data_IF_773674659413
#
_entry.id   IF_773674659413
#
_cell.length_a   1.000
_cell.length_b   1.000
_cell.length_c   1.000
_cell.angle_alpha   90.00
_cell.angle_beta   90.00
_cell.angle_gamma   90.00
#
_symmetry.space_group_name_H-M   'P 1'
#
loop_
_entity.id
_entity.type
_entity.pdbx_description
1 polymer ?
#
# COMPACT_ATOMS: atom_id res chain seq x y z
N UNK A 1 -83.62 55.91 23.28
CA UNK A 1 -82.83 54.87 23.44
C UNK A 1 -81.94 54.19 22.47
N UNK A 2 -82.13 52.91 21.72
CA UNK A 2 -82.00 52.59 20.31
C UNK A 2 -80.40 52.79 19.92
N UNK A 3 -81.26 54.79 19.50
CA UNK A 3 -79.93 54.93 18.86
C UNK A 3 -78.25 55.31 19.20
N UNK A 4 -78.47 55.47 20.63
CA UNK A 4 -77.50 55.74 21.77
C UNK A 4 -76.63 54.33 21.86
N UNK A 5 -77.36 53.24 21.48
CA UNK A 5 -76.69 51.62 21.58
C UNK A 5 -76.16 51.34 20.60
N UNK A 6 -76.32 51.93 19.24
CA UNK A 6 -75.95 51.43 18.31
C UNK A 6 -74.70 52.20 17.95
N UNK A 7 -74.54 53.50 18.41
CA UNK A 7 -73.35 54.42 17.88
C UNK A 7 -72.71 53.86 19.29
N UNK A 8 -72.57 53.88 20.36
CA UNK A 8 -71.38 52.69 20.98
C UNK A 8 -71.22 51.38 20.64
N UNK A 9 -72.22 50.63 19.67
CA UNK A 9 -71.17 49.32 19.47
C UNK A 9 -70.53 49.79 18.34
N UNK A 10 -70.75 50.65 17.19
CA UNK A 10 -70.00 51.11 16.05
C UNK A 10 -68.75 51.76 16.76
N UNK A 11 -68.82 52.36 17.59
CA UNK A 11 -67.12 52.84 18.29
C UNK A 11 -66.74 51.73 18.86
N UNK A 12 -67.00 51.06 19.87
CA UNK A 12 -66.46 49.53 19.99
C UNK A 12 -65.85 48.68 19.07
N UNK A 13 -66.57 48.83 17.82
CA UNK A 13 -65.85 47.67 16.79
C UNK A 13 -64.57 48.95 15.88
N UNK A 14 -65.38 49.55 16.08
CA UNK A 14 -63.91 50.78 14.71
C UNK A 14 -62.64 50.51 15.87
N UNK A 15 -63.01 50.37 17.41
CA UNK A 15 -61.71 50.85 18.23
C UNK A 15 -61.16 49.60 18.10
N UNK A 16 -61.76 48.11 18.44
CA UNK A 16 -60.99 46.86 17.85
C UNK A 16 -60.26 46.71 16.94
N UNK A 17 -61.03 47.09 15.50
CA UNK A 17 -60.32 46.90 14.21
C UNK A 17 -59.57 48.19 14.13
N UNK A 18 -59.31 49.15 15.10
CA UNK A 18 -58.18 50.17 14.84
C UNK A 18 -56.78 49.53 16.09
N UNK A 19 -56.88 48.68 17.08
CA UNK A 19 -56.64 47.67 18.09
C UNK A 19 -55.62 46.88 16.94
N UNK A 20 -56.46 46.06 16.28
CA UNK A 20 -56.06 44.62 15.38
C UNK A 20 -55.22 44.94 14.40
N UNK A 21 -55.48 46.25 13.51
CA UNK A 21 -54.63 46.88 12.45
C UNK A 21 -53.42 47.06 12.73
N UNK A 22 -52.94 47.97 13.95
CA UNK A 22 -51.92 48.35 15.03
C UNK A 22 -51.03 47.15 15.01
N UNK A 23 -51.84 45.52 15.90
CA UNK A 23 -50.75 44.29 15.86
C UNK A 23 -50.48 44.14 14.34
N UNK A 24 -51.14 44.01 13.73
CA UNK A 24 -50.42 43.02 12.18
C UNK A 24 -49.93 44.41 12.10
N UNK A 25 -49.73 46.14 11.85
CA UNK A 25 -48.81 46.86 11.21
C UNK A 25 -47.43 46.58 12.38
N UNK A 26 -47.15 46.08 13.21
CA UNK A 26 -46.06 45.82 14.01
C UNK A 26 -45.53 44.68 13.57
N UNK A 27 -46.71 43.41 13.59
CA UNK A 27 -45.81 42.06 12.53
C UNK A 27 -45.51 42.50 11.07
N UNK A 28 -46.14 43.22 10.53
CA UNK A 28 -45.62 43.58 9.33
C UNK A 28 -44.57 44.14 9.10
N UNK A 29 -44.10 45.12 10.23
CA UNK A 29 -42.53 45.92 10.58
C UNK A 29 -41.57 44.85 10.91
N UNK A 30 -41.81 43.97 12.03
CA UNK A 30 -40.75 43.18 12.31
C UNK A 30 -40.58 41.42 11.56
N UNK A 31 -41.44 41.18 10.90
CA UNK A 31 -41.34 39.78 10.08
C UNK A 31 -41.38 40.16 8.53
N UNK A 32 -40.84 39.07 7.47
CA UNK A 32 -41.05 39.18 6.31
C UNK A 32 -42.05 38.27 6.24
N UNK A 33 -43.57 39.13 5.49
CA UNK A 33 -44.79 38.68 5.46
C UNK A 33 -45.08 38.41 3.55
N UNK A 34 -45.74 37.46 3.46
CA UNK A 34 -46.08 37.40 1.75
C UNK A 34 -47.28 36.46 2.07
N UNK A 35 -48.45 37.05 0.97
CA UNK A 35 -49.79 35.99 0.89
C UNK A 35 -50.13 35.60 -0.18
N UNK A 36 -50.65 34.12 -0.14
CA UNK A 36 -50.51 33.58 -1.69
C UNK A 36 -52.38 33.24 -1.81
N UNK A 37 -52.69 33.10 -2.76
CA UNK A 37 -54.13 32.48 -3.13
C UNK A 37 -53.89 31.08 -2.82
N UNK A 38 -54.95 29.86 -3.46
CA UNK A 38 -54.74 28.51 -2.94
C UNK A 38 -53.93 28.09 -4.23
N UNK A 39 -53.94 28.71 -5.52
CA UNK A 39 -52.88 28.07 -6.40
C UNK A 39 -51.50 28.19 -6.33
N UNK A 40 -51.20 29.01 -5.26
CA UNK A 40 -49.91 29.50 -4.43
C UNK A 40 -49.21 30.96 -5.61
N UNK A 41 -49.88 31.19 -6.40
CA UNK A 41 -49.67 33.11 -6.69
C UNK A 41 -49.38 33.74 -5.39
N UNK A 42 -48.35 35.22 -5.78
CA UNK A 42 -48.24 35.77 -4.73
C UNK A 42 -49.67 37.09 -5.20
N UNK A 43 -50.17 37.29 -3.75
CA UNK A 43 -51.32 38.28 -3.66
C UNK A 43 -50.62 39.59 -3.49
N UNK A 44 -49.63 39.72 -2.09
CA UNK A 44 -49.36 40.67 -1.48
C UNK A 44 -47.84 40.03 -0.93
N UNK A 45 -46.87 40.94 -0.79
CA UNK A 45 -45.48 40.71 -0.31
C UNK A 45 -45.30 41.96 0.61
N UNK A 46 -44.91 42.42 1.80
CA UNK A 46 -44.24 42.89 2.53
C UNK A 46 -42.84 43.53 1.96
N UNK A 47 -42.71 44.68 2.69
CA UNK A 47 -41.22 45.18 1.85
C UNK A 47 -39.87 44.47 2.90
N UNK A 48 -39.92 43.99 4.18
CA UNK A 48 -38.98 42.83 4.38
C UNK A 48 -39.05 42.18 4.16
N UNK A 49 -39.92 41.28 3.48
CA UNK A 49 -39.90 40.06 2.56
C UNK A 49 -38.85 40.66 1.17
N UNK A 50 -39.79 41.75 0.24
CA UNK A 50 -39.15 42.60 -0.63
C UNK A 50 -37.31 42.29 -0.60
N UNK A 51 -37.20 43.26 0.25
CA UNK A 51 -35.68 43.21 0.70
C UNK A 51 -34.62 41.88 0.82
N UNK A 52 -35.39 40.64 1.65
CA UNK A 52 -34.61 39.68 1.56
C UNK A 52 -34.45 38.49 0.61
N UNK A 53 -35.30 39.00 -0.27
CA UNK A 53 -35.07 37.90 -1.48
C UNK A 53 -34.64 38.98 -2.81
N UNK A 54 -34.64 39.95 -2.73
CA UNK A 54 -33.82 40.92 -3.77
C UNK A 54 -34.69 41.32 -4.46
N UNK A 55 -36.13 41.52 -4.33
CA UNK A 55 -37.11 41.32 -5.66
C UNK A 55 -37.76 42.57 -5.43
N UNK A 56 -38.55 43.48 -6.25
CA UNK A 56 -39.85 44.47 -6.61
C UNK A 56 -41.08 43.79 -6.25
N UNK A 57 -41.89 44.58 -5.74
CA UNK A 57 -43.41 44.50 -5.42
C UNK A 57 -43.69 44.03 -7.17
N UNK A 58 -43.73 44.32 -8.27
CA UNK A 58 -44.03 44.47 -9.58
C UNK A 58 -43.43 42.75 -9.95
N UNK A 59 -42.52 42.46 -9.90
CA UNK A 59 -41.52 41.38 -10.21
C UNK A 59 -42.22 39.90 -9.45
N UNK A 60 -43.32 40.03 -8.28
CA UNK A 60 -43.22 39.26 -7.45
C UNK A 60 -44.84 38.75 -7.46
N UNK A 61 -45.61 40.08 -7.88
CA UNK A 61 -47.17 40.30 -7.69
C UNK A 61 -47.98 38.86 -8.52
N UNK A 62 -48.62 38.02 -8.20
CA UNK A 62 -49.35 37.24 -9.35
C UNK A 62 -48.30 35.76 -9.81
N UNK A 63 -47.03 35.98 -9.01
CA UNK A 63 -46.18 35.00 -9.63
C UNK A 63 -46.39 33.68 -8.53
N UNK A 64 -46.20 32.66 -9.48
CA UNK A 64 -46.20 31.89 -8.47
C UNK A 64 -45.04 31.70 -7.44
N UNK A 65 -45.59 31.00 -6.12
CA UNK A 65 -44.40 30.37 -5.09
C UNK A 65 -43.13 29.82 -5.34
N UNK A 66 -43.53 28.98 -6.44
CA UNK A 66 -42.12 27.88 -6.81
C UNK A 66 -41.13 29.14 -7.38
N UNK A 67 -41.46 30.46 -7.49
CA UNK A 67 -40.03 31.70 -7.72
C UNK A 67 -39.13 31.53 -6.67
N UNK A 68 -39.56 31.34 -5.24
CA UNK A 68 -38.87 31.50 -4.53
C UNK A 68 -38.41 30.17 -4.04
N UNK A 69 -38.25 28.93 -4.83
CA UNK A 69 -37.86 27.97 -4.33
C UNK A 69 -36.48 27.03 -5.28
N UNK A 70 -36.00 26.42 -5.18
CA UNK A 70 -34.80 25.40 -5.84
C UNK A 70 -35.65 24.68 -6.55
N UNK A 71 -35.30 24.24 -8.12
CA UNK A 71 -35.51 23.66 -8.90
C UNK A 71 -35.57 22.21 -8.76
N UNK A 72 -35.44 21.35 -7.56
CA UNK A 72 -35.04 20.26 -6.94
C UNK A 72 -36.23 20.28 -6.28
N UNK A 73 -36.44 21.38 -5.29
CA UNK A 73 -37.80 21.36 -4.20
C UNK A 73 -38.87 21.40 -4.61
N UNK A 74 -38.90 22.06 -6.19
CA UNK A 74 -40.18 22.23 -6.75
C UNK A 74 -40.35 20.91 -7.35
N UNK A 75 -39.81 20.44 -7.64
CA UNK A 75 -40.26 18.45 -8.41
C UNK A 75 -40.15 17.89 -7.38
N UNK A 76 -40.32 17.78 -6.36
CA UNK A 76 -40.48 17.02 -5.13
C UNK A 76 -41.89 16.79 -4.66
N UNK A 77 -41.63 15.34 -4.18
CA UNK A 77 -43.47 15.16 -3.40
C UNK A 77 -43.64 16.49 -2.57
N UNK A 78 -42.89 16.39 -1.93
CA UNK A 78 -42.84 17.18 -0.66
C UNK A 78 -43.50 19.03 -0.87
N UNK A 79 -42.99 19.64 -1.79
CA UNK A 79 -43.54 21.03 -2.27
C UNK A 79 -45.16 20.35 -2.89
N UNK A 80 -45.80 19.51 -3.36
CA UNK A 80 -47.23 19.10 -3.67
C UNK A 80 -47.83 19.06 -2.42
N UNK A 81 -47.19 17.75 -1.55
CA UNK A 81 -47.58 18.01 0.08
C UNK A 81 -48.01 19.06 0.81
N UNK A 82 -47.06 19.96 0.45
CA UNK A 82 -47.04 21.57 1.27
C UNK A 82 -48.41 21.71 1.03
N UNK A 83 -48.20 22.26 0.00
CA UNK A 83 -49.16 23.09 -0.80
C UNK A 83 -50.86 22.28 -0.69
N UNK A 84 -51.02 20.55 -0.48
CA UNK A 84 -52.52 20.35 -0.58
C UNK A 84 -52.90 20.47 1.35
N UNK A 85 -51.65 19.93 1.98
CA UNK A 85 -51.91 20.63 2.95
C UNK A 85 -52.45 22.08 3.45
N UNK A 86 -51.52 22.78 3.01
CA UNK A 86 -52.29 24.16 3.02
C UNK A 86 -53.68 24.74 2.83
N UNK A 87 -54.31 24.03 1.27
CA UNK A 87 -55.43 23.82 1.45
C UNK A 87 -56.42 22.83 1.82
N UNK A 88 -56.26 22.05 2.81
CA UNK A 88 -56.52 21.59 3.78
C UNK A 88 -57.06 22.56 5.14
N UNK A 89 -56.56 23.47 5.63
CA UNK A 89 -56.21 24.13 6.34
C UNK A 89 -55.48 24.07 7.42
N UNK A 90 -54.98 23.29 7.40
CA UNK A 90 -53.27 22.64 7.59
C UNK A 90 -52.16 24.23 7.65
N UNK A 91 -51.91 24.06 8.93
CA UNK A 91 -50.55 25.41 8.76
C UNK A 91 -49.24 24.23 8.56
N UNK A 92 -48.11 24.72 8.11
CA UNK A 92 -46.86 24.63 7.73
C UNK A 92 -45.91 25.28 8.62
N UNK A 93 -44.72 24.27 9.36
CA UNK A 93 -43.67 25.26 9.77
C UNK A 93 -42.52 24.99 9.83
N UNK A 94 -41.41 25.39 9.75
CA UNK A 94 -39.79 25.13 9.31
C UNK A 94 -38.83 25.82 9.05
N UNK A 95 -37.98 25.32 8.42
CA UNK A 95 -36.78 26.28 7.98
C UNK A 95 -36.54 25.77 6.37
N UNK A 96 -36.71 26.60 5.67
CA UNK A 96 -36.59 26.40 4.25
C UNK A 96 -35.86 27.11 3.33
N UNK A 97 -35.07 26.47 2.62
CA UNK A 97 -34.11 27.25 1.60
C UNK A 97 -35.29 27.77 0.71
N UNK A 98 -34.79 28.95 0.46
CA UNK A 98 -35.28 30.14 -0.21
C UNK A 98 -34.13 30.51 -1.46
N UNK A 99 -34.46 30.57 -3.01
CA UNK A 99 -33.48 31.80 -3.78
C UNK A 99 -34.10 32.88 -4.11
N UNK A 100 -33.08 33.50 -3.90
CA UNK A 100 -33.49 35.26 -4.44
C UNK A 100 -33.04 35.56 -5.36
N UNK A 101 -33.59 36.77 -5.76
CA UNK A 101 -33.69 37.31 -7.32
C UNK A 101 -31.85 36.70 -8.13
N UNK A 102 -31.09 37.27 -7.03
CA UNK A 102 -29.94 37.23 -7.56
C UNK A 102 -29.23 35.81 -7.81
N UNK A 103 -30.02 34.91 -7.52
CA UNK A 103 -29.83 33.38 -7.66
C UNK A 103 -29.12 32.94 -6.41
N UNK A 104 -29.03 33.22 -5.54
CA UNK A 104 -28.01 33.01 -4.19
C UNK A 104 -29.41 32.28 -3.11
N UNK A 105 -28.99 31.17 -2.59
CA UNK A 105 -29.61 30.49 -1.62
C UNK A 105 -29.87 31.03 -0.56
N UNK A 106 -30.95 31.51 0.41
CA UNK A 106 -31.09 32.12 1.54
C UNK A 106 -31.54 30.76 2.39
N UNK A 107 -32.09 31.08 3.66
CA UNK A 107 -32.58 30.28 4.92
C UNK A 107 -33.59 31.27 5.44
N UNK A 108 -34.40 30.64 5.67
CA UNK A 108 -36.36 31.28 6.13
C UNK A 108 -36.77 30.45 7.09
N UNK A 109 -36.81 30.81 8.22
CA UNK A 109 -37.44 30.34 9.24
C UNK A 109 -38.70 30.81 9.17
N UNK A 110 -39.86 29.84 8.52
CA UNK A 110 -41.28 30.82 8.62
C UNK A 110 -42.09 29.39 8.64
N UNK A 111 -43.60 29.93 8.93
CA UNK A 111 -45.04 29.17 9.43
C UNK A 111 -45.83 29.76 7.69
N UNK A 112 -46.63 29.19 7.31
CA UNK A 112 -47.32 29.24 6.06
C UNK A 112 -48.83 28.64 6.84
N UNK A 113 -49.69 29.85 7.22
CA UNK A 113 -50.97 29.86 7.53
C UNK A 113 -52.10 29.86 6.88
N UNK A 114 -52.86 28.90 6.66
CA UNK A 114 -54.45 29.24 6.18
C UNK A 114 -55.34 29.83 6.28
N UNK A 115 -55.68 31.26 5.77
CA UNK A 115 -56.89 32.24 6.46
C UNK A 115 -58.21 31.85 6.22
N UNK A 116 -59.15 31.54 7.25
CA UNK A 116 -60.55 30.71 6.87
C UNK A 116 -61.48 32.43 6.83
N UNK A 117 -62.60 31.87 5.59
CA UNK A 117 -63.44 33.10 5.77
C UNK A 117 -64.73 32.98 6.50
N UNK A 118 -65.66 33.60 6.66
CA UNK A 118 -66.49 33.45 7.98
C UNK A 118 -67.83 32.12 7.16
N UNK A 119 -67.86 31.49 6.47
CA UNK A 119 -67.81 30.27 6.26
C UNK A 119 -66.79 28.83 6.18
N UNK A 120 -65.74 29.08 6.84
CA UNK A 120 -64.97 28.45 7.54
C UNK A 120 -64.22 27.80 6.02
N UNK A 121 -64.40 27.99 5.09
CA UNK A 121 -63.59 27.67 3.76
C UNK A 121 -62.10 28.76 3.96
N UNK A 122 -60.68 27.97 3.41
CA UNK A 122 -59.36 28.37 3.15
C UNK A 122 -59.61 29.07 2.09
N UNK A 123 -59.37 30.62 1.79
CA UNK A 123 -59.26 31.13 1.09
C UNK A 123 -58.09 32.28 0.57
N UNK A 124 -57.43 32.07 1.73
CA UNK A 124 -55.76 32.43 1.32
C UNK A 124 -54.43 31.76 2.31
N UNK A 125 -53.50 32.12 2.51
CA UNK A 125 -52.10 31.29 2.88
C UNK A 125 -51.55 32.45 3.25
N UNK A 126 -51.12 33.18 4.33
CA UNK A 126 -49.93 33.76 4.72
C UNK A 126 -49.13 33.24 5.19
N UNK A 127 -47.86 33.81 4.81
CA UNK A 127 -46.15 33.32 5.08
C UNK A 127 -45.83 34.43 5.96
N UNK A 128 -44.91 34.01 7.41
CA UNK A 128 -44.53 34.95 8.05
C UNK A 128 -43.08 34.01 7.99
N UNK A 129 -42.00 34.72 8.21
CA UNK A 129 -40.81 34.49 7.92
C UNK A 129 -39.65 35.55 8.63
N UNK A 130 -38.27 34.82 8.75
CA UNK A 130 -37.12 35.30 9.77
C UNK A 130 -35.96 34.95 8.91
N UNK A 131 -35.42 35.76 7.87
CA UNK A 131 -33.90 35.08 7.54
C UNK A 131 -32.91 34.86 8.90
N UNK A 132 -33.01 33.52 8.71
CA UNK A 132 -31.83 32.65 9.30
C UNK A 132 -30.53 32.19 8.53
N UNK A 133 -30.22 32.69 7.43
CA UNK A 133 -29.18 32.65 6.80
C UNK A 133 -27.64 32.81 7.45
N UNK A 134 -27.67 33.47 8.35
CA UNK A 134 -26.31 33.91 8.79
C UNK A 134 -26.08 32.33 9.94
N UNK A 135 -27.04 32.12 10.43
CA UNK A 135 -27.07 31.68 11.59
C UNK A 135 -26.84 29.98 10.79
N UNK A 136 -27.58 29.49 10.08
CA UNK A 136 -27.33 28.08 9.39
C UNK A 136 -26.57 27.95 8.79
N UNK A 137 -25.35 29.08 8.34
CA UNK A 137 -24.21 29.26 7.71
C UNK A 137 -23.06 28.98 9.06
N UNK A 138 -23.29 29.73 10.32
CA UNK A 138 -22.43 29.40 11.54
C UNK A 138 -22.35 28.06 11.82
N UNK A 139 -23.61 27.47 11.95
CA UNK A 139 -23.82 26.26 12.24
C UNK A 139 -23.12 25.56 11.07
N UNK A 140 -23.58 25.47 9.99
CA UNK A 140 -22.64 24.41 9.24
C UNK A 140 -21.42 24.81 9.06
N UNK A 141 -20.49 25.85 8.74
CA UNK A 141 -19.46 25.80 9.48
C UNK A 141 -19.03 25.50 10.47
N UNK A 142 -19.59 25.39 11.80
CA UNK A 142 -19.24 24.68 13.51
C UNK A 142 -19.29 23.43 13.06
N UNK A 143 -20.57 22.74 12.70
CA UNK A 143 -20.37 21.14 12.12
C UNK A 143 -19.16 20.76 11.51
N UNK A 144 -18.27 21.41 9.92
CA UNK A 144 -17.16 21.21 9.47
C UNK A 144 -16.01 21.26 10.90
N UNK A 145 -15.81 22.12 11.26
CA UNK A 145 -14.78 22.24 12.25
C UNK A 145 -14.75 21.01 13.78
N UNK A 146 -16.20 20.87 14.20
CA UNK A 146 -16.68 19.36 14.66
C UNK A 146 -16.13 18.23 13.72
N UNK A 147 -16.16 18.28 12.25
CA UNK A 147 -15.71 17.14 11.75
C UNK A 147 -14.82 16.69 11.93
N UNK A 148 -13.39 17.95 11.55
CA UNK A 148 -12.09 17.67 11.38
C UNK A 148 -11.41 17.23 12.87
N UNK A 149 -12.27 18.00 14.41
CA UNK A 149 -11.68 17.88 15.31
C UNK A 149 -11.68 16.78 15.81
N UNK A 150 -13.17 15.95 15.11
CA UNK A 150 -13.03 14.06 15.65
C UNK A 150 -12.05 13.68 14.79
N UNK A 151 -11.70 13.72 13.76
CA UNK A 151 -10.91 13.41 12.51
C UNK A 151 -9.41 12.94 12.89
N UNK A 152 -8.40 14.68 13.50
CA UNK A 152 -7.61 14.97 13.41
C UNK A 152 -7.13 15.08 14.58
N UNK A 153 -5.54 14.74 14.86
CA UNK A 153 -5.22 15.32 16.60
C UNK A 153 -5.00 17.05 16.01
N UNK A 154 -5.35 17.58 16.66
CA UNK A 154 -5.85 19.40 16.87
C UNK A 154 -4.99 19.84 18.22
N UNK A 155 -3.99 20.66 17.75
CA UNK A 155 -3.32 21.43 18.97
C UNK A 155 -3.36 22.79 18.15
N UNK A 156 -3.59 23.71 19.81
CA UNK A 156 -3.33 25.77 19.07
C UNK A 156 -2.45 25.89 20.39
N UNK A 157 -1.32 27.08 19.04
CA UNK A 157 -0.24 27.33 19.95
C UNK A 157 -0.83 29.24 20.15
N UNK A 158 -0.17 29.70 21.07
CA UNK A 158 0.45 31.36 21.17
C UNK A 158 1.25 31.29 19.86
N UNK A 159 1.53 33.13 19.47
CA UNK A 159 2.50 33.35 18.60
C UNK A 159 4.17 32.91 19.03
N UNK A 160 3.97 33.19 20.32
CA UNK A 160 5.25 32.60 21.03
C UNK A 160 5.52 31.07 20.94
N UNK A 161 4.69 30.30 20.72
CA UNK A 161 4.66 28.94 20.85
C UNK A 161 4.31 28.12 22.07
N UNK A 162 3.40 28.91 23.02
CA UNK A 162 2.69 28.34 24.20
C UNK A 162 1.89 27.63 23.98
N UNK A 163 1.06 26.62 24.37
CA UNK A 163 0.25 25.58 24.11
C UNK A 163 -1.24 26.67 24.72
N UNK A 164 -2.12 26.87 23.90
CA UNK A 164 -3.48 27.37 24.31
C UNK A 164 -4.67 25.97 24.51
N UNK A 165 -4.47 25.00 23.83
CA UNK A 165 -5.44 24.14 23.93
C UNK A 165 -5.06 22.71 22.45
N UNK A 166 -5.89 21.64 23.11
CA UNK A 166 -5.66 20.65 22.41
C UNK A 166 -6.78 19.60 22.63
N UNK A 167 -7.40 19.18 21.41
CA UNK A 167 -8.03 18.01 21.35
C UNK A 167 -7.78 16.65 22.28
N UNK A 168 -8.59 15.95 22.22
CA UNK A 168 -8.69 14.32 23.02
C UNK A 168 -7.40 13.49 22.20
N UNK A 169 -8.04 13.83 20.46
CA UNK A 169 -7.17 13.47 19.73
C UNK A 169 -5.67 13.36 19.87
N UNK A 170 -5.43 14.47 20.16
CA UNK A 170 -4.25 15.12 20.20
C UNK A 170 -3.27 14.71 21.63
N UNK A 171 -4.25 14.84 22.64
CA UNK A 171 -3.86 14.52 23.54
C UNK A 171 -3.72 12.93 24.31
N UNK A 172 -4.55 11.78 23.57
CA UNK A 172 -4.61 10.63 23.57
C UNK A 172 -3.51 10.03 22.52
N UNK A 173 -2.80 10.51 21.68
CA UNK A 173 -1.69 10.33 20.88
C UNK A 173 -0.06 10.83 21.62
N UNK A 174 -0.34 12.04 21.77
CA UNK A 174 0.88 12.29 22.67
C UNK A 174 1.36 11.81 24.19
N UNK A 175 -0.35 11.21 24.76
CA UNK A 175 -0.06 10.53 25.96
C UNK A 175 -0.15 11.66 27.22
N UNK A 176 -1.00 13.08 27.18
CA UNK A 176 -0.88 14.01 28.30
C UNK A 176 -2.05 13.89 28.58
N UNK A 177 -2.04 14.82 29.56
CA UNK A 177 -3.54 15.87 29.41
C UNK A 177 -3.55 16.88 29.38
N UNK A 178 -4.64 17.63 29.21
CA UNK A 178 -4.30 19.53 28.71
C UNK A 178 -3.89 19.88 29.92
N UNK A 179 -4.33 19.20 31.06
CA UNK A 179 -3.77 20.35 31.93
C UNK A 179 -2.33 20.36 32.31
N UNK A 180 -1.54 19.14 31.56
CA UNK A 180 -0.26 19.05 31.76
C UNK A 180 0.57 19.82 30.88
N UNK A 181 -0.28 20.02 29.76
CA UNK A 181 0.27 20.47 28.36
C UNK A 181 0.15 22.37 28.51
N UNK A 182 -1.27 22.71 28.92
CA UNK A 182 -1.33 24.12 28.40
C UNK A 182 -0.22 24.89 29.58
N UNK A 183 -0.03 25.93 28.27
CA UNK A 183 0.90 27.28 28.71
C UNK A 183 2.37 26.72 29.16
N UNK A 184 2.94 25.23 28.26
CA UNK A 184 3.76 24.78 28.15
C UNK A 184 4.29 25.13 26.70
N UNK A 185 5.56 24.84 26.58
CA UNK A 185 5.88 25.47 24.84
C UNK A 185 6.24 23.99 23.88
N UNK A 186 5.66 24.36 23.13
CA UNK A 186 5.75 23.64 21.58
C UNK A 186 6.72 22.68 21.97
N UNK A 187 8.18 22.59 22.14
CA UNK A 187 9.49 22.32 22.09
C UNK A 187 9.15 20.87 23.20
N UNK A 188 8.53 20.98 23.97
CA UNK A 188 7.82 19.63 24.68
C UNK A 188 7.90 18.33 23.97
N UNK A 189 7.55 18.18 22.74
CA UNK A 189 7.62 17.62 22.06
C UNK A 189 8.25 17.26 20.84
N UNK A 190 9.64 18.01 20.88
CA UNK A 190 10.54 17.97 20.04
C UNK A 190 11.97 17.09 20.83
N UNK A 191 12.92 16.94 19.95
CA UNK A 191 13.99 15.94 20.31
C UNK A 191 14.93 17.75 20.71
N UNK A 192 15.77 17.54 21.19
CA UNK A 192 16.98 18.24 21.84
C UNK A 192 17.55 18.74 20.60
N UNK A 193 17.82 17.92 19.51
CA UNK A 193 18.88 18.50 18.64
C UNK A 193 17.60 19.34 17.69
N UNK A 194 16.60 18.98 17.11
CA UNK A 194 15.70 20.29 17.02
C UNK A 194 15.41 21.53 17.43
N UNK A 195 15.43 21.41 19.06
CA UNK A 195 14.85 22.54 19.64
C UNK A 195 16.58 24.00 19.41
N UNK A 196 17.60 22.49 19.19
CA UNK A 196 18.67 24.06 19.65
C UNK A 196 19.16 24.12 18.27
N UNK A 197 18.49 23.75 17.04
CA UNK A 197 18.25 23.81 15.38
C UNK A 197 18.30 25.57 15.12
N UNK A 198 19.27 25.77 14.58
CA UNK A 198 18.19 27.94 13.79
C UNK A 198 17.25 27.62 12.96
N UNK A 199 16.72 25.89 12.64
CA UNK A 199 15.50 25.47 11.39
C UNK A 199 14.51 25.87 12.52
N UNK A 200 14.44 25.39 13.71
CA UNK A 200 13.54 25.58 14.90
C UNK A 200 12.78 27.00 14.81
N UNK A 201 13.87 28.09 14.89
CA UNK A 201 13.94 29.58 15.04
C UNK A 201 12.81 29.80 14.10
N UNK A 202 13.54 29.68 12.60
CA UNK A 202 13.02 29.99 11.54
C UNK A 202 11.66 29.74 11.46
N UNK A 203 11.14 28.32 12.06
CA UNK A 203 10.12 27.79 11.98
C UNK A 203 9.31 28.94 12.49
N UNK A 204 9.61 28.75 13.59
CA UNK A 204 8.30 29.97 14.52
C UNK A 204 8.41 31.46 13.70
N UNK A 205 9.49 31.82 13.15
CA UNK A 205 9.90 33.06 12.60
C UNK A 205 8.71 33.36 11.51
N UNK A 206 8.97 32.25 10.78
CA UNK A 206 7.86 31.83 9.73
C UNK A 206 6.26 31.88 9.81
N UNK A 207 6.26 31.14 10.78
CA UNK A 207 4.90 31.03 11.15
C UNK A 207 4.18 32.56 11.67
N UNK A 208 4.94 33.33 12.37
CA UNK A 208 4.82 34.89 12.82
C UNK A 208 4.85 36.09 11.64
N UNK A 209 5.38 35.44 10.53
CA UNK A 209 4.75 36.27 9.56
C UNK A 209 3.41 35.67 8.64
N UNK A 210 3.23 34.75 9.53
CA UNK A 210 1.44 33.87 8.66
C UNK A 210 1.86 32.98 7.45
N UNK A 211 3.25 32.53 7.47
CA UNK A 211 3.51 31.35 6.20
C UNK A 211 3.17 30.05 6.80
N UNK A 212 2.49 29.14 6.67
CA UNK A 212 1.93 27.77 6.99
C UNK A 212 3.05 26.68 6.58
N UNK A 213 3.04 25.76 7.38
CA UNK A 213 3.86 24.61 7.26
C UNK A 213 3.02 23.33 7.19
N UNK A 214 3.62 22.55 6.09
CA UNK A 214 3.18 20.76 6.10
C UNK A 214 4.06 20.16 5.72
N UNK A 215 4.15 18.86 6.02
CA UNK A 215 4.81 17.87 6.04
C UNK A 215 4.85 16.56 7.09
N UNK A 216 5.93 15.76 7.43
CA UNK A 216 5.92 14.73 8.27
C UNK A 216 7.03 15.16 9.22
N UNK A 217 6.47 15.57 10.78
CA UNK A 217 7.50 15.98 11.65
C UNK A 217 7.25 14.44 12.73
N UNK A 218 8.62 14.65 13.14
CA UNK A 218 9.20 13.74 13.83
C UNK A 218 8.77 14.32 15.38
N UNK A 219 8.04 13.56 16.25
CA UNK A 219 7.80 14.41 17.40
C UNK A 219 7.92 13.12 18.65
N UNK A 220 8.22 13.77 20.25
CA UNK A 220 8.27 12.70 21.08
C UNK A 220 6.90 12.77 22.46
N UNK A 221 6.10 11.91 22.47
CA UNK A 221 5.15 11.53 23.42
C UNK A 221 5.78 11.29 24.53
N UNK A 222 4.67 11.40 25.85
CA UNK A 222 5.18 11.54 27.11
C UNK A 222 6.15 10.47 27.70
N UNK A 223 6.03 9.60 26.94
CA UNK A 223 7.28 7.91 27.57
C UNK A 223 8.35 8.17 26.46
N UNK A 224 8.39 9.43 25.92
CA UNK A 224 10.15 9.46 25.18
C UNK A 224 9.89 8.17 23.95
N UNK A 225 8.39 7.86 23.02
CA UNK A 225 8.41 6.98 22.13
C UNK A 225 8.32 8.14 21.18
N UNK A 226 9.27 8.47 19.86
CA UNK A 226 9.11 8.52 18.94
C UNK A 226 7.72 8.46 17.96
N UNK A 227 7.06 9.42 17.51
CA UNK A 227 6.20 9.43 17.01
C UNK A 227 6.21 10.40 15.50
N UNK A 228 5.68 9.89 14.15
CA UNK A 228 5.70 10.38 12.71
C UNK A 228 4.34 11.07 12.54
N UNK A 229 4.15 12.33 12.92
CA UNK A 229 2.96 13.16 12.53
C UNK A 229 2.73 13.90 11.06
N UNK A 230 2.25 13.38 10.22
CA UNK A 230 1.90 14.30 9.22
C UNK A 230 0.98 15.21 9.36
N UNK A 231 1.39 16.53 9.55
CA UNK A 231 0.94 17.82 10.24
C UNK A 231 0.77 18.93 9.28
N UNK A 232 -0.27 20.10 9.30
CA UNK A 232 -0.25 21.17 8.64
C UNK A 232 -0.66 22.13 10.21
N UNK A 233 0.62 23.50 10.11
CA UNK A 233 0.89 24.44 11.07
C UNK A 233 -0.14 25.37 10.10
N UNK A 234 -1.05 26.16 10.88
CA UNK A 234 -1.74 26.93 9.79
C UNK A 234 -1.63 28.61 11.35
N UNK A 235 -1.43 29.76 10.27
CA UNK A 235 -1.42 31.01 10.74
C UNK A 235 -3.49 31.06 10.95
N UNK A 236 -3.81 31.47 12.36
CA UNK A 236 -5.10 31.93 12.53
C UNK A 236 -5.37 33.73 13.14
N UNK A 237 -5.84 34.14 11.88
CA UNK A 237 -6.36 35.67 12.27
C UNK A 237 -7.31 35.94 12.76
N UNK A 238 -7.40 37.22 13.34
CA UNK A 238 -8.85 37.66 14.23
C UNK A 238 -9.61 38.64 13.22
N UNK A 239 -10.92 38.73 14.11
CA UNK A 239 -11.76 39.34 12.94
C UNK A 239 -11.06 41.04 12.61
N UNK A 240 -10.40 41.67 13.35
CA UNK A 240 -8.95 42.56 13.03
C UNK A 240 -8.24 42.25 11.48
N UNK A 241 -8.08 41.23 11.09
CA UNK A 241 -7.19 40.55 9.84
C UNK A 241 -5.64 40.46 10.86
N UNK A 242 -5.55 40.37 12.05
CA UNK A 242 -4.67 40.30 12.81
C UNK A 242 -4.04 38.99 13.19
N UNK A 243 -2.79 38.03 12.88
CA UNK A 243 -2.40 36.67 13.65
C UNK A 243 -2.30 36.87 14.47
N UNK A 244 -3.65 36.04 15.62
CA UNK A 244 -3.39 35.84 16.46
C UNK A 244 -3.04 34.21 17.51
N UNK A 245 -3.01 33.21 16.50
CA UNK A 245 -2.56 31.73 16.93
C UNK A 245 -2.08 31.28 15.68
N UNK A 246 -1.76 29.97 16.38
CA UNK A 246 -0.96 28.68 15.29
C UNK A 246 -2.22 27.51 15.40
N UNK A 247 -2.80 26.88 14.44
CA UNK A 247 -3.43 26.25 15.14
C UNK A 247 -2.77 24.61 13.94
N UNK A 248 -2.41 23.28 14.73
CA UNK A 248 -1.85 22.45 14.22
C UNK A 248 -3.15 21.49 14.13
N UNK A 249 -3.31 20.72 12.72
CA UNK A 249 -3.60 19.60 12.34
C UNK A 249 -2.95 18.48 11.88
N UNK A 250 -2.81 16.91 12.81
CA UNK A 250 -1.65 15.76 12.70
C UNK A 250 -3.04 14.68 12.53
N UNK A 251 -2.48 13.82 11.66
CA UNK A 251 -2.56 12.63 11.49
C UNK A 251 -0.96 11.84 11.96
N UNK A 252 -1.27 10.92 12.99
CA UNK A 252 -0.45 9.47 13.12
C UNK A 252 0.23 8.83 12.12
N UNK A 253 1.06 9.03 11.49
CA UNK A 253 1.81 8.20 10.22
C UNK A 253 2.75 7.16 10.90
N UNK A 254 3.02 7.08 11.93
CA UNK A 254 4.29 6.13 12.62
C UNK A 254 4.16 4.84 12.18
N UNK A 255 3.01 3.78 12.11
CA UNK A 255 3.57 2.84 11.91
C UNK A 255 3.24 2.69 10.29
N UNK A 256 3.16 3.80 9.00
CA UNK A 256 3.57 4.33 7.96
C UNK A 256 4.69 3.99 7.46
N UNK A 257 5.51 5.11 8.57
CA UNK A 257 7.05 5.07 8.75
C UNK A 257 7.71 4.21 8.56
N UNK A 258 7.40 3.31 9.71
CA UNK A 258 8.12 2.09 10.34
C UNK A 258 7.91 1.14 9.45
N UNK A 259 6.95 1.20 8.63
CA UNK A 259 6.87 -0.16 7.96
C UNK A 259 7.61 -0.05 6.65
N UNK A 260 7.32 1.52 6.31
CA UNK A 260 8.37 1.66 4.68
C UNK A 260 9.80 1.51 4.87
N UNK A 261 10.19 2.01 6.28
CA UNK A 261 11.88 1.59 6.28
C UNK A 261 12.19 0.21 6.68
N UNK A 262 11.30 -0.64 7.17
CA UNK A 262 10.84 -1.94 6.98
C UNK A 262 11.22 -3.02 5.69
N UNK A 263 10.38 -2.30 4.81
CA UNK A 263 10.24 -2.67 3.47
C UNK A 263 11.37 -2.24 2.59
N UNK A 264 12.16 -1.05 3.01
CA UNK A 264 13.41 -0.63 2.43
C UNK A 264 14.63 -1.27 2.93
N UNK A 265 14.79 -2.15 4.27
CA UNK A 265 15.74 -2.64 4.84
C UNK A 265 16.03 -4.16 4.17
N UNK A 266 14.35 -4.55 4.06
CA UNK A 266 14.21 -6.19 3.30
C UNK A 266 14.34 -6.19 1.93
N UNK A 267 13.89 -4.79 1.11
CA UNK A 267 14.42 -5.31 -0.54
C UNK A 267 16.27 -5.02 -0.20
N UNK A 268 17.15 -3.78 0.64
CA UNK A 268 18.06 -3.97 0.67
C UNK A 268 18.55 -5.35 0.93
N UNK A 269 18.40 -5.98 1.98
CA UNK A 269 18.76 -7.29 2.38
C UNK A 269 18.82 -8.18 0.91
N UNK A 270 17.41 -7.89 0.38
CA UNK A 270 17.29 -9.35 -0.98
C UNK A 270 18.31 -9.12 -1.93
N UNK A 271 18.27 -7.61 -2.25
CA UNK A 271 19.57 -7.27 -3.36
C UNK A 271 20.97 -7.72 -2.75
N UNK A 272 21.21 -7.40 -2.11
CA UNK A 272 22.60 -8.24 -1.08
C UNK A 272 22.81 -9.69 -1.57
N UNK A 273 21.40 -10.34 -0.79
CA UNK A 273 21.50 -11.95 -0.69
C UNK A 273 20.97 -11.99 -2.56
N UNK A 274 20.97 -11.69 -3.53
CA UNK A 274 20.34 -11.80 -5.11
C UNK A 274 22.21 -11.59 -5.63
N UNK A 275 23.03 -10.34 -5.21
CA UNK A 275 24.56 -10.47 -5.53
C UNK A 275 25.44 -12.13 -4.89
N UNK A 276 25.07 -11.97 -4.13
CA UNK A 276 25.78 -13.08 -2.80
C UNK A 276 25.58 -14.39 -3.89
N UNK A 277 23.93 -15.04 -4.12
CA UNK A 277 23.91 -15.81 -5.13
C UNK A 277 24.57 -15.79 -6.32
N UNK A 278 23.95 -15.20 -7.00
CA UNK A 278 24.84 -14.84 -8.34
C UNK A 278 26.08 -15.09 -7.89
N UNK A 279 27.32 -14.60 -7.26
CA UNK A 279 28.68 -14.63 -7.28
C UNK A 279 28.72 -16.55 -7.22
N UNK A 280 27.57 -16.82 -6.37
CA UNK A 280 28.01 -18.54 -5.99
C UNK A 280 27.97 -19.15 -7.09
N UNK A 281 26.94 -19.09 -8.10
CA UNK A 281 26.23 -19.40 -9.35
C UNK A 281 27.05 -19.44 -10.01
N UNK A 282 28.17 -18.52 -9.87
CA UNK A 282 29.19 -18.06 -11.63
C UNK A 282 30.41 -18.87 -10.85
N UNK A 283 30.82 -19.38 -9.68
CA UNK A 283 31.72 -20.20 -9.53
C UNK A 283 31.44 -21.58 -9.47
N UNK A 284 30.06 -21.86 -8.52
CA UNK A 284 29.68 -23.33 -9.53
C UNK A 284 30.07 -23.53 -10.68
N UNK A 285 29.62 -22.28 -11.72
CA UNK A 285 29.70 -22.57 -12.72
C UNK A 285 31.09 -23.26 -13.21
N UNK A 286 31.98 -22.52 -13.05
CA UNK A 286 33.71 -22.82 -13.09
C UNK A 286 33.75 -24.06 -12.41
N UNK A 287 33.10 -24.70 -11.50
CA UNK A 287 33.78 -26.11 -10.98
C UNK A 287 33.43 -26.67 -11.61
N UNK A 288 31.59 -26.87 -12.52
CA UNK A 288 31.45 -27.86 -13.03
C UNK A 288 32.38 -27.77 -14.34
N UNK A 289 32.99 -26.65 -14.79
CA UNK A 289 33.33 -26.26 -16.12
C UNK A 289 34.52 -27.46 -16.49
N UNK A 290 35.60 -27.15 -15.04
CA UNK A 290 36.78 -27.69 -14.86
C UNK A 290 36.35 -29.27 -14.56
N UNK A 291 35.47 -29.37 -13.96
CA UNK A 291 35.11 -31.37 -13.30
C UNK A 291 34.80 -31.82 -14.96
N UNK A 292 33.89 -31.45 -15.78
CA UNK A 292 33.95 -32.08 -17.54
C UNK A 292 34.85 -31.66 -18.12
N UNK A 293 35.89 -31.07 -17.89
CA UNK A 293 37.01 -31.08 -18.51
C UNK A 293 38.05 -32.25 -18.18
N UNK A 294 38.07 -32.32 -16.60
CA UNK A 294 39.05 -33.29 -15.88
C UNK A 294 38.43 -34.53 -16.42
N UNK A 295 37.08 -34.69 -16.49
CA UNK A 295 36.80 -36.21 -16.97
C UNK A 295 36.40 -36.36 -18.71
N UNK A 296 37.13 -35.65 -19.76
CA UNK A 296 37.89 -35.66 -21.12
C UNK A 296 38.15 -35.95 -20.55
N UNK A 297 39.37 -35.52 -20.05
CA UNK A 297 41.06 -36.20 -19.87
C UNK A 297 40.79 -37.89 -19.35
N UNK A 298 40.48 -37.77 -18.76
CA UNK A 298 40.38 -39.14 -17.79
C UNK A 298 39.73 -40.21 -18.89
N UNK A 299 38.42 -39.76 -19.66
CA UNK A 299 38.15 -40.57 -20.96
C UNK A 299 39.38 -40.79 -21.73
N UNK A 300 39.95 -39.80 -22.23
CA UNK A 300 41.15 -39.56 -23.15
C UNK A 300 42.23 -40.77 -22.76
N UNK A 301 42.28 -40.73 -21.26
CA UNK A 301 43.44 -41.76 -20.85
C UNK A 301 43.24 -43.42 -20.54
N UNK A 302 41.58 -43.48 -20.62
CA UNK A 302 41.32 -44.80 -20.53
C UNK A 302 41.25 -45.46 -21.74
N UNK A 303 41.25 -44.71 -22.85
CA UNK A 303 41.42 -45.11 -24.44
C UNK A 303 42.67 -45.12 -24.75
N UNK A 304 43.61 -44.27 -24.46
CA UNK A 304 44.95 -44.95 -24.16
C UNK A 304 45.14 -45.95 -23.65
N UNK A 305 44.86 -45.93 -22.42
CA UNK A 305 45.04 -47.39 -21.94
C UNK A 305 44.42 -48.70 -22.29
N UNK A 306 43.31 -48.71 -22.83
CA UNK A 306 42.75 -49.85 -23.23
C UNK A 306 43.52 -50.08 -25.21
N UNK A 307 44.26 -49.27 -25.27
CA UNK A 307 44.92 -49.52 -26.91
C UNK A 307 46.34 -49.92 -26.20
N UNK A 308 46.92 -49.53 -25.03
CA UNK A 308 48.05 -50.56 -24.51
C UNK A 308 47.84 -51.84 -23.98
N UNK A 309 46.55 -51.96 -23.39
CA UNK A 309 45.98 -53.17 -23.59
C UNK A 309 45.82 -54.65 -24.29
N UNK A 310 45.26 -53.71 -25.15
CA UNK A 310 45.02 -54.33 -26.54
C UNK A 310 46.31 -55.31 -27.38
N UNK A 311 46.92 -53.58 -27.33
CA UNK A 311 48.97 -54.26 -27.71
C UNK A 311 49.65 -55.34 -27.21
N UNK A 312 49.23 -55.07 -25.64
CA UNK A 312 50.03 -56.51 -25.08
C UNK A 312 49.37 -57.54 -24.99
N UNK A 313 48.00 -57.86 -25.47
CA UNK A 313 47.64 -58.69 -25.73
C UNK A 313 47.77 -59.31 -27.29
N UNK A 314 47.94 -59.10 -28.12
CA UNK A 314 48.38 -58.76 -29.63
C UNK A 314 49.82 -59.77 -29.46
N UNK A 315 50.93 -58.81 -28.25
CA UNK A 315 52.48 -58.90 -28.07
C UNK A 315 52.49 -60.08 -27.35
N UNK A 316 51.61 -61.08 -26.73
CA UNK A 316 51.37 -61.57 -25.91
C UNK A 316 50.92 -63.55 -26.92
N UNK A 317 50.09 -63.26 -28.09
CA UNK A 317 50.14 -64.35 -28.75
C UNK A 317 51.37 -64.17 -29.52
N UNK A 318 52.08 -63.43 -30.04
CA UNK A 318 53.35 -63.73 -30.78
C UNK A 318 54.45 -64.31 -29.90
N UNK A 319 54.46 -63.83 -28.70
CA UNK A 319 55.12 -64.85 -27.68
C UNK A 319 55.22 -66.20 -27.51
N UNK A 320 53.49 -66.63 -27.28
CA UNK A 320 52.76 -67.83 -27.28
C UNK A 320 53.45 -68.68 -28.59
N UNK A 321 53.35 -67.99 -29.93
CA UNK A 321 53.62 -68.66 -30.86
C UNK A 321 55.54 -68.96 -31.06
N UNK A 322 56.00 -67.77 -30.17
CA UNK A 322 57.78 -68.31 -30.42
C UNK A 322 57.64 -69.29 -29.27
N UNK A 323 57.43 -69.26 -28.29
CA UNK A 323 57.42 -70.24 -27.21
C UNK A 323 56.95 -71.88 -27.74
N UNK A 324 55.63 -71.62 -28.53
CA UNK A 324 55.37 -72.61 -29.43
C UNK A 324 56.45 -73.51 -29.88
N UNK A 325 57.17 -72.59 -30.68
CA UNK A 325 58.41 -73.20 -31.64
C UNK A 325 59.37 -73.83 -31.22
N UNK A 326 59.45 -72.73 -29.93
CA UNK A 326 60.89 -73.69 -29.49
C UNK A 326 60.96 -74.69 -28.47
N UNK A 327 59.61 -74.97 -28.05
CA UNK A 327 59.10 -76.62 -27.86
C UNK A 327 59.18 -77.49 -28.55
N UNK A 328 58.89 -76.97 -29.93
CA UNK A 328 58.82 -77.93 -30.98
C UNK A 328 60.46 -78.23 -30.80
N UNK A 329 61.53 -77.52 -31.25
CA UNK A 329 62.57 -77.33 -31.92
C UNK A 329 63.27 -78.11 -30.53
N UNK A 330 63.38 -77.94 -29.27
CA UNK A 330 63.59 -78.32 -28.21
C UNK A 330 63.19 -80.63 -28.27
N UNK A 331 61.86 -80.25 -28.43
CA UNK A 331 61.12 -81.93 -28.60
C UNK A 331 61.93 -82.69 -29.83
N UNK A 332 62.12 -81.58 -30.65
CA UNK A 332 63.00 -82.75 -32.23
C UNK A 332 64.56 -83.03 -31.32
N UNK A 333 65.30 -81.89 -30.89
CA UNK A 333 66.76 -81.81 -30.25
C UNK A 333 66.91 -83.14 -29.43
N UNK A 334 65.58 -83.32 -28.81
CA UNK A 334 64.98 -84.04 -27.50
C UNK A 334 65.47 -85.85 -28.19
N UNK A 335 64.33 -85.91 -29.39
CA UNK A 335 64.33 -87.40 -30.21
C UNK A 335 65.65 -87.25 -30.94
N UNK A 336 66.59 -86.27 -31.77
CA UNK A 336 67.33 -86.12 -32.39
C UNK A 336 69.02 -86.98 -31.29
N UNK A 337 68.88 -86.31 -29.86
CA UNK A 337 69.64 -86.47 -28.82
C UNK A 337 69.68 -88.61 -28.64
N UNK A 338 68.18 -88.51 -28.77
CA UNK A 338 67.78 -89.99 -28.27
C UNK A 338 68.39 -91.03 -29.57
N UNK A 339 68.10 -90.88 -30.28
CA UNK A 339 68.81 -91.67 -31.31
C UNK A 339 70.01 -91.11 -31.95
N UNK A 340 70.98 -90.22 -31.37
CA UNK A 340 72.94 -90.45 -31.10
C UNK A 340 72.66 -90.84 -29.97
N UNK A 341 72.16 -90.90 -28.57
CA UNK A 341 72.22 -91.67 -28.06
C UNK A 341 72.04 -93.22 -28.30
N UNK A 342 71.36 -94.09 -29.01
CA UNK A 342 70.93 -95.33 -29.41
C UNK A 342 72.31 -95.38 -29.77
N UNK A 343 72.63 -94.99 -31.32
CA UNK A 343 73.56 -94.93 -32.42
C UNK A 343 75.03 -94.93 -31.35
N UNK A 344 75.45 -94.35 -30.59
CA UNK A 344 76.12 -94.36 -29.59
C UNK A 344 76.14 -95.79 -29.21
N UNK A 345 75.47 -96.22 -28.61
CA UNK A 345 75.66 -97.33 -27.92
C UNK A 345 75.51 -98.36 -28.87
N UNK A 346 75.01 -98.04 -29.93
CA UNK A 346 75.57 -99.77 -30.98
C UNK A 346 76.88 -99.48 -31.64
N UNK A 347 77.47 -98.33 -31.42
CA UNK A 347 78.95 -97.97 -31.40
C UNK A 347 80.34 -98.73 -30.42
N UNK A 348 79.38 -99.32 -29.44
CA UNK A 348 80.33 -100.23 -28.01
C UNK A 348 81.03 -99.27 -27.89
N UNK A 349 82.34 -99.63 -27.27
CA UNK A 349 83.49 -99.02 -26.69
C UNK A 349 83.71 -97.48 -27.35
N UNK A 350 83.71 -97.50 -29.01
CA UNK A 350 84.07 -96.48 -29.51
C UNK A 350 83.07 -95.54 -29.81
N UNK A 351 81.62 -95.40 -29.33
CA UNK A 351 80.81 -94.39 -29.01
C UNK A 351 80.77 -93.44 -27.63
N UNK A 352 81.26 -93.84 -26.54
CA UNK A 352 81.03 -93.34 -24.80
C UNK A 352 81.33 -92.64 -24.99
N UNK A 353 82.05 -91.55 -25.49
CA UNK A 353 82.14 -89.87 -26.10
C UNK A 353 81.11 -89.65 -26.60
N UNK A 354 80.58 -89.94 -27.41
CA UNK A 354 79.40 -89.22 -27.89
C UNK A 354 78.07 -89.86 -27.13
N UNK A 355 78.02 -90.96 -26.39
CA UNK A 355 77.18 -91.05 -25.48
C UNK A 355 76.82 -90.19 -24.54
N UNK A 356 77.73 -89.46 -24.28
CA UNK A 356 77.86 -88.40 -23.31
C UNK A 356 77.41 -87.31 -23.38
N UNK A 357 77.60 -87.25 -24.88
CA UNK A 357 77.26 -85.75 -25.63
C UNK A 357 75.70 -85.33 -25.75
N UNK A 358 75.24 -87.22 -26.36
CA UNK A 358 74.09 -86.76 -26.21
C UNK A 358 73.50 -87.09 -25.27
N UNK A 359 73.68 -87.61 -24.08
CA UNK A 359 72.79 -87.64 -22.99
C UNK A 359 72.52 -86.22 -22.52
N UNK A 360 73.77 -85.12 -22.29
CA UNK A 360 73.78 -83.61 -22.02
C UNK A 360 73.05 -83.06 -22.97
N UNK A 361 72.68 -83.47 -24.30
CA UNK A 361 72.07 -82.80 -25.30
C UNK A 361 70.77 -83.17 -24.79
N UNK A 362 70.11 -84.23 -24.57
CA UNK A 362 69.23 -84.58 -23.92
C UNK A 362 68.50 -84.25 -22.94
N UNK A 363 69.18 -84.12 -22.10
CA UNK A 363 68.69 -83.58 -20.68
C UNK A 363 68.68 -81.71 -21.16
N UNK A 364 69.33 -80.94 -21.70
CA UNK A 364 69.45 -79.80 -22.51
C UNK A 364 68.03 -79.33 -22.62
N UNK A 365 67.50 -80.32 -23.83
CA UNK A 365 66.40 -80.16 -24.46
C UNK A 365 65.43 -80.89 -23.64
N UNK A 366 65.34 -81.65 -22.76
CA UNK A 366 64.31 -81.77 -21.77
C UNK A 366 64.15 -80.56 -20.80
N UNK A 367 64.95 -79.97 -20.25
CA UNK A 367 65.15 -78.53 -19.60
C UNK A 367 64.86 -77.54 -20.69
N UNK A 368 64.89 -77.36 -21.65
CA UNK A 368 64.28 -76.11 -22.40
C UNK A 368 62.62 -76.49 -22.65
N UNK A 369 62.08 -77.73 -22.82
CA UNK A 369 60.54 -77.87 -23.09
C UNK A 369 60.26 -78.10 -21.82
N UNK A 370 60.77 -78.12 -20.49
CA UNK A 370 60.30 -78.31 -18.92
C UNK A 370 59.98 -76.29 -18.91
N UNK A 371 61.20 -75.48 -19.02
CA UNK A 371 61.09 -74.01 -19.31
C UNK A 371 60.76 -73.25 -20.62
N UNK A 372 60.12 -73.71 -21.50
CA UNK A 372 58.78 -73.18 -22.59
C UNK A 372 57.63 -73.40 -21.83
N UNK A 373 57.30 -74.48 -21.21
CA UNK A 373 56.01 -74.97 -20.66
C UNK A 373 55.76 -74.10 -19.29
N UNK A 374 56.50 -73.47 -18.78
CA UNK A 374 56.21 -72.66 -17.41
C UNK A 374 56.20 -71.08 -18.05
N UNK A 375 57.10 -70.54 -19.09
CA UNK A 375 56.91 -69.70 -19.87
C UNK A 375 55.45 -69.74 -20.62
N UNK A 376 54.97 -70.82 -21.22
CA UNK A 376 53.52 -70.51 -21.91
C UNK A 376 52.16 -70.64 -20.54
N UNK A 377 52.24 -70.97 -19.47
CA UNK A 377 51.52 -70.64 -18.77
C UNK A 377 51.42 -69.54 -18.08
N UNK A 378 52.73 -68.86 -17.95
CA UNK A 378 52.80 -67.38 -17.42
C UNK A 378 52.02 -66.38 -18.87
N UNK A 379 52.06 -66.78 -19.63
CA UNK A 379 51.80 -66.21 -20.59
C UNK A 379 50.18 -66.45 -21.53
N UNK A 380 49.54 -67.36 -20.62
CA UNK A 380 48.48 -67.53 -20.48
C UNK A 380 47.99 -66.80 -19.78
N UNK A 381 48.34 -66.58 -18.12
CA UNK A 381 48.06 -65.62 -17.11
C UNK A 381 48.14 -64.52 -17.50
N UNK A 382 49.29 -63.87 -18.43
CA UNK A 382 48.87 -62.61 -18.77
C UNK A 382 47.84 -62.38 -19.60
N UNK A 383 47.25 -62.90 -20.46
CA UNK A 383 46.35 -63.13 -21.79
C UNK A 383 45.24 -62.95 -21.05
N UNK A 384 44.80 -63.98 -20.11
CA UNK A 384 43.69 -63.53 -19.01
C UNK A 384 43.71 -62.69 -18.44
N UNK A 385 44.52 -61.83 -17.66
CA UNK A 385 44.63 -60.48 -17.08
C UNK A 385 44.50 -59.84 -18.11
N UNK A 386 44.60 -59.44 -19.07
CA UNK A 386 44.63 -58.54 -20.32
C UNK A 386 43.45 -58.32 -20.57
N UNK A 387 42.85 -59.69 -20.80
CA UNK A 387 41.26 -59.77 -21.11
C UNK A 387 40.00 -59.41 -20.22
N UNK A 388 40.54 -59.12 -19.38
CA UNK A 388 39.39 -59.04 -17.70
C UNK A 388 39.93 -57.64 -17.93
N UNK A 389 40.80 -56.88 -18.28
CA UNK A 389 40.79 -55.50 -18.07
C UNK A 389 40.44 -54.65 -19.39
N UNK A 390 40.04 -55.03 -20.56
CA UNK A 390 39.50 -54.78 -21.61
C UNK A 390 37.89 -54.72 -21.50
#
# INVERSE_FOLDING_TARGET
MLFNRHNKTIDSLQQTIAEQSRLLEAIDRSMAVIEFDLQGNVLRANANFLQILGYREDQVTGQPHRLFCTPEYVRSSDYQQLWNRLRSGQFESGTFERVASNGQSLWLEASYNPIRDASGAVYKVVKYALDVTARVQEEVARNKLDAIDRAMAVIEFNLDGSIIGANSNFLSRMGYSLAEIKGKHHRMFCKPELINSSAYQDFWNRLNRGEFFNGQFERIDRHGRTLWLEANYNPVYDASGRLCKVVKYAADVTQQVEKHEQDAQSASQAYHISVQTRKVAEQGTGVIQQAASEMRQIAENIEGSSSLIARLGERSEQITAIVNTIRAIADQTNLLALNAAIEAARAGDQGRGFAVVADEVRQLAARTSGSTAEISSMIDMIQNETQQAI
#
